data_IF_647013602447
#
_entry.id   IF_647013602447
#
_cell.length_a   1.000
_cell.length_b   1.000
_cell.length_c   1.000
_cell.angle_alpha   90.00
_cell.angle_beta   90.00
_cell.angle_gamma   90.00
#
_symmetry.space_group_name_H-M   'P 1'
#
loop_
_entity.id
_entity.type
_entity.pdbx_description
1 polymer ?
#
# COMPACT_ATOMS: atom_id res chain seq x y z
N UNK A 1 7.78 -13.57 -30.34
CA UNK A 1 6.54 -12.68 -30.93
C UNK A 1 6.72 -12.19 -29.50
N UNK A 2 6.09 -10.57 -29.41
CA UNK A 2 5.92 -10.03 -28.31
C UNK A 2 4.59 -9.29 -27.99
N UNK A 3 4.04 -9.02 -26.90
CA UNK A 3 2.69 -8.66 -26.61
C UNK A 3 2.68 -7.66 -26.03
N UNK A 4 2.54 -6.32 -26.23
CA UNK A 4 2.62 -5.23 -25.35
C UNK A 4 1.29 -4.80 -25.05
N UNK A 5 1.26 -4.26 -23.38
CA UNK A 5 0.01 -3.71 -22.76
C UNK A 5 -0.02 -2.93 -21.79
N UNK A 6 -0.55 -1.91 -21.65
CA UNK A 6 -0.50 -1.04 -20.82
C UNK A 6 -1.28 -2.16 -19.27
N UNK A 7 -0.34 -2.44 -18.00
CA UNK A 7 -1.16 -3.20 -16.75
C UNK A 7 -1.43 -2.33 -15.95
N UNK A 8 -1.10 -0.48 -16.19
CA UNK A 8 -1.39 0.58 -15.05
C UNK A 8 -0.94 0.55 -13.88
N UNK A 9 0.36 -0.36 -13.66
CA UNK A 9 1.29 -0.62 -12.83
C UNK A 9 2.35 0.82 -12.99
N UNK A 10 2.44 1.68 -11.87
CA UNK A 10 2.77 2.59 -12.02
C UNK A 10 3.84 2.68 -11.08
N UNK A 11 5.15 3.63 -11.12
CA UNK A 11 6.27 3.39 -9.94
C UNK A 11 5.99 4.84 -9.36
N UNK A 12 5.81 5.00 -7.72
CA UNK A 12 6.13 5.80 -7.08
C UNK A 12 7.20 6.48 -6.42
N UNK A 13 7.60 7.12 -6.07
CA UNK A 13 8.42 8.52 -5.61
C UNK A 13 7.64 8.05 -3.90
N UNK A 14 8.22 7.67 -3.08
CA UNK A 14 7.90 8.08 -1.66
C UNK A 14 9.14 8.70 -0.49
N UNK A 15 8.50 9.96 -0.65
CA UNK A 15 9.43 10.89 0.35
C UNK A 15 10.66 11.10 -0.20
N UNK A 16 10.69 10.72 -1.56
CA UNK A 16 12.04 11.53 -1.96
C UNK A 16 12.71 10.51 -2.47
N UNK A 17 12.44 9.46 -2.09
CA UNK A 17 13.13 8.13 -2.86
C UNK A 17 12.45 7.21 -4.49
N UNK A 18 12.61 7.59 -5.20
CA UNK A 18 12.93 7.70 -6.90
C UNK A 18 12.19 6.02 -7.16
N UNK A 19 11.30 5.79 -7.50
CA UNK A 19 11.03 4.32 -7.53
C UNK A 19 11.00 3.11 -6.62
N UNK A 20 10.07 3.82 -5.44
CA UNK A 20 10.35 3.23 -4.28
C UNK A 20 9.05 2.18 -3.96
N UNK A 21 8.07 1.90 -5.57
CA UNK A 21 7.30 1.07 -4.70
C UNK A 21 6.74 1.23 -5.95
N UNK A 22 6.06 0.07 -6.52
CA UNK A 22 5.25 -0.31 -7.86
C UNK A 22 4.28 -0.79 -7.01
N UNK A 23 3.07 -0.26 -8.03
CA UNK A 23 1.41 -1.14 -8.20
C UNK A 23 0.61 0.01 -9.22
N UNK A 24 -0.54 -0.93 -9.23
CA UNK A 24 -1.15 -0.49 -9.80
C UNK A 24 -2.81 0.15 -9.18
N UNK A 25 -2.42 1.13 -9.27
CA UNK A 25 -3.41 1.98 -8.09
C UNK A 25 -5.16 1.52 -8.06
N UNK A 26 -5.45 1.18 -9.38
CA UNK A 26 -7.21 1.20 -9.79
C UNK A 26 -6.81 -0.59 -9.75
N UNK A 27 -6.47 -1.29 -9.38
CA UNK A 27 -6.11 -2.60 -9.14
C UNK A 27 -6.96 -3.02 -7.88
N UNK A 28 -8.53 -3.50 -7.98
CA UNK A 28 -9.09 -3.57 -7.11
C UNK A 28 -8.70 -5.25 -6.44
N UNK A 29 -7.40 -6.11 -6.57
CA UNK A 29 -7.41 -6.78 -6.08
C UNK A 29 -6.01 -6.87 -5.22
N UNK A 30 -5.23 -5.57 -5.87
CA UNK A 30 -4.22 -5.04 -5.51
C UNK A 30 -4.77 -3.93 -3.98
N UNK A 31 -5.87 -3.49 -4.04
CA UNK A 31 -6.81 -2.82 -2.91
C UNK A 31 -7.22 -3.30 -2.03
N UNK A 32 -7.44 -4.71 -2.23
CA UNK A 32 -8.05 -5.74 -0.96
C UNK A 32 -6.68 -6.53 -0.18
N UNK A 33 -5.62 -6.44 -0.98
CA UNK A 33 -4.24 -6.91 -0.54
C UNK A 33 -4.02 -5.63 0.19
N UNK A 34 -4.35 -4.55 0.38
CA UNK A 34 -3.69 -3.51 0.90
C UNK A 34 -4.82 -3.38 2.15
N UNK A 35 -6.32 -3.32 2.04
CA UNK A 35 -6.95 -3.49 3.47
C UNK A 35 -6.76 -4.28 3.90
N UNK A 36 -6.32 -5.95 3.59
CA UNK A 36 -5.98 -6.71 4.49
C UNK A 36 -4.50 -6.25 5.17
N UNK A 37 -3.75 -6.16 4.83
CA UNK A 37 -2.94 -5.98 5.65
C UNK A 37 -2.74 -4.96 6.40
N UNK A 38 -3.48 -3.52 5.99
CA UNK A 38 -4.37 -2.62 6.58
C UNK A 38 -4.84 -3.03 8.43
N UNK A 39 -5.27 -4.44 8.40
CA UNK A 39 -6.60 -4.95 8.95
C UNK A 39 -5.45 -5.61 9.72
N UNK A 40 -4.31 -6.50 9.16
CA UNK A 40 -3.39 -7.48 10.13
C UNK A 40 -2.42 -6.80 10.80
N UNK A 41 -1.93 -5.32 10.47
CA UNK A 41 -1.12 -4.71 11.42
C UNK A 41 -2.07 -3.88 12.68
N UNK A 42 -3.37 -3.60 12.17
CA UNK A 42 -4.09 -3.22 13.24
C UNK A 42 -4.06 -4.12 14.33
N UNK A 43 -4.37 -5.07 14.14
CA UNK A 43 -4.48 -6.49 15.20
C UNK A 43 -2.96 -6.77 15.55
N UNK A 44 -1.96 -6.45 14.88
CA UNK A 44 -0.63 -6.33 15.44
C UNK A 44 -0.56 -5.25 16.65
N UNK A 45 -0.96 -4.00 16.32
CA UNK A 45 -0.39 -2.75 17.40
C UNK A 45 -1.43 -3.34 18.14
N UNK A 46 -2.68 -3.78 18.25
CA UNK A 46 -3.38 -4.16 19.71
C UNK A 46 -2.28 -4.90 20.51
N UNK A 47 -1.74 -5.63 19.98
CA UNK A 47 -0.63 -6.74 21.00
C UNK A 47 0.56 -5.99 21.45
N UNK A 48 0.84 -4.32 21.34
CA UNK A 48 1.73 -3.68 21.85
C UNK A 48 1.30 -2.91 23.15
N UNK A 49 2.20 -3.24 24.03
CA UNK A 49 1.63 -2.69 25.16
C UNK A 49 2.45 -1.64 25.73
N UNK A 50 2.23 -0.39 26.14
CA UNK A 50 3.25 0.89 26.14
C UNK A 50 3.83 0.85 27.55
N UNK A 51 3.03 0.49 28.37
CA UNK A 51 3.18 0.36 29.95
C UNK A 51 4.07 -0.84 30.65
N UNK A 52 4.25 -1.49 30.22
CA UNK A 52 4.37 -2.88 30.20
C UNK A 52 6.37 -3.02 30.17
N UNK A 53 6.84 -3.61 31.48
CA UNK A 53 7.80 -3.74 31.51
C UNK A 53 8.82 -4.42 30.26
N UNK A 54 7.98 -4.83 29.32
CA UNK A 54 8.57 -5.89 28.19
C UNK A 54 8.19 -5.35 26.82
N UNK A 55 8.07 -3.66 27.23
CA UNK A 55 7.32 -2.88 26.07
C UNK A 55 8.52 -2.84 24.67
N UNK A 56 9.77 -2.94 24.98
CA UNK A 56 10.52 -2.73 24.47
C UNK A 56 10.82 -4.03 23.25
N UNK A 57 10.90 -5.13 23.53
CA UNK A 57 10.64 -6.44 23.52
C UNK A 57 9.39 -6.39 22.39
N UNK A 58 7.93 -6.08 23.09
CA UNK A 58 6.80 -5.73 21.95
C UNK A 58 6.64 -4.76 20.69
N UNK A 59 7.35 -3.57 21.30
CA UNK A 59 7.92 -2.59 19.83
C UNK A 59 8.55 -3.49 18.87
N UNK A 60 9.78 -4.30 19.18
CA UNK A 60 10.50 -4.90 18.15
C UNK A 60 10.18 -6.00 17.44
N UNK A 61 9.19 -6.50 18.32
CA UNK A 61 8.18 -7.33 17.65
C UNK A 61 7.56 -7.51 16.32
N UNK A 62 6.73 -6.50 16.70
CA UNK A 62 5.81 -5.03 16.01
C UNK A 62 6.55 -4.90 15.08
N UNK A 63 7.94 -4.28 15.06
CA UNK A 63 8.63 -3.71 13.72
C UNK A 63 9.16 -4.67 12.82
N UNK A 64 9.78 -5.76 13.30
CA UNK A 64 9.77 -6.86 12.64
C UNK A 64 8.08 -7.55 11.56
N UNK A 65 7.08 -7.41 12.81
CA UNK A 65 6.11 -8.52 11.71
C UNK A 65 5.56 -7.17 11.17
N UNK A 66 5.51 -5.68 11.43
CA UNK A 66 4.72 -5.30 10.32
C UNK A 66 5.24 -4.69 9.19
N UNK A 67 6.96 -5.12 9.15
CA UNK A 67 7.89 -4.81 7.87
C UNK A 67 7.36 -6.06 7.32
N UNK A 68 7.46 -6.66 7.48
CA UNK A 68 7.28 -8.38 7.02
C UNK A 68 5.56 -8.12 5.98
N UNK A 69 5.22 -7.51 7.14
CA UNK A 69 3.43 -7.29 6.26
C UNK A 69 3.84 -6.37 4.93
N UNK A 70 4.38 -5.15 5.04
CA UNK A 70 4.73 -4.49 3.82
C UNK A 70 5.48 -4.90 2.68
N UNK A 71 6.18 -5.53 3.37
CA UNK A 71 7.37 -6.24 2.28
C UNK A 71 6.37 -7.20 1.37
N UNK A 72 5.53 -7.76 1.90
CA UNK A 72 4.62 -8.61 1.21
C UNK A 72 4.04 -8.31 0.23
N UNK A 73 3.36 -7.31 0.56
CA UNK A 73 2.41 -6.30 -0.36
C UNK A 73 3.36 -5.35 -1.12
N UNK A 74 4.38 -4.91 -1.26
CA UNK A 74 5.37 -4.73 -2.48
C UNK A 74 6.32 -5.05 -2.56
N UNK A 75 7.48 -6.15 -2.05
CA UNK A 75 8.03 -6.52 -2.41
C UNK A 75 9.16 -6.57 -1.55
N UNK A 76 10.33 -7.49 -1.15
CA UNK A 76 11.34 -7.56 -0.38
C UNK A 76 12.22 -6.41 -0.09
N UNK A 77 12.42 -6.14 1.12
CA UNK A 77 13.24 -4.70 1.31
C UNK A 77 12.30 -3.52 1.25
N UNK A 78 11.73 -3.72 0.45
CA UNK A 78 10.58 -2.38 0.46
C UNK A 78 10.64 -1.02 1.80
N UNK A 79 10.73 -2.27 3.22
CA UNK A 79 10.15 -1.01 4.36
C UNK A 79 12.13 -0.50 4.83
N UNK A 80 13.08 -1.07 4.64
CA UNK A 80 14.27 -0.72 4.74
C UNK A 80 14.74 0.37 4.12
N UNK A 81 13.75 0.47 2.20
CA UNK A 81 14.40 1.49 1.71
C UNK A 81 13.58 2.82 1.88
N UNK A 82 12.16 2.62 2.46
CA UNK A 82 11.33 3.94 2.95
C UNK A 82 11.35 4.20 4.41
N UNK A 83 11.36 3.21 5.29
CA UNK A 83 11.50 3.95 6.95
C UNK A 83 13.10 3.75 7.23
N UNK A 84 13.85 2.96 6.63
CA UNK A 84 15.29 2.57 7.16
C UNK A 84 15.17 2.47 8.13
N UNK A 85 15.77 3.18 9.58
CA UNK A 85 15.61 2.25 10.93
C UNK A 85 14.65 2.99 11.70
N UNK A 86 13.51 3.72 10.89
CA UNK A 86 12.87 4.43 11.82
C UNK A 86 11.67 3.37 11.95
N UNK A 87 11.11 3.19 13.51
CA UNK A 87 9.98 2.18 13.87
C UNK A 87 8.69 2.75 13.83
N UNK A 88 8.20 1.56 12.98
CA UNK A 88 6.76 1.69 12.16
C UNK A 88 6.06 1.83 13.13
N UNK A 89 5.99 1.89 14.18
CA UNK A 89 5.28 2.30 15.64
C UNK A 89 5.28 3.53 15.84
N UNK A 90 6.53 4.24 15.68
CA UNK A 90 6.38 5.93 16.63
C UNK A 90 5.86 6.54 15.52
N UNK A 91 5.31 7.57 16.15
CA UNK A 91 4.07 8.45 15.73
C UNK A 91 3.99 9.64 15.18
N UNK A 92 3.97 9.63 14.16
CA UNK A 92 4.00 11.47 13.35
C UNK A 92 2.03 11.58 12.86
N UNK A 93 2.17 13.01 12.89
CA UNK A 93 0.73 13.86 12.77
C UNK A 93 0.06 12.67 13.65
N UNK A 94 0.17 12.23 14.45
CA UNK A 94 -1.13 11.90 15.23
C UNK A 94 -1.45 10.25 15.44
N UNK A 95 -0.58 9.57 14.25
CA UNK A 95 -0.53 8.36 13.83
C UNK A 95 0.56 7.51 13.89
N UNK A 96 0.39 6.43 13.67
CA UNK A 96 1.67 5.56 13.68
C UNK A 96 2.58 5.75 12.17
N UNK A 97 3.59 5.42 12.02
CA UNK A 97 4.31 5.82 10.70
C UNK A 97 3.37 4.58 9.91
N UNK A 98 3.44 3.57 10.11
CA UNK A 98 2.95 2.68 8.71
C UNK A 98 1.51 3.05 8.29
N UNK A 99 0.50 3.43 9.45
CA UNK A 99 -0.40 3.67 9.03
C UNK A 99 0.15 5.23 8.33
N UNK A 100 0.32 5.59 8.59
CA UNK A 100 0.07 7.55 7.29
C UNK A 100 0.83 6.52 6.35
N UNK A 101 1.76 5.79 5.78
CA UNK A 101 1.84 5.13 4.47
C UNK A 101 0.93 4.73 4.00
N UNK A 102 -0.02 3.35 4.60
CA UNK A 102 -0.41 2.70 4.36
C UNK A 102 -1.64 3.84 3.58
N UNK A 103 -2.50 5.00 4.33
CA UNK A 103 -3.28 5.62 3.80
C UNK A 103 -2.84 6.23 3.13
N UNK A 104 -1.66 6.92 2.65
CA UNK A 104 -1.38 7.52 1.56
C UNK A 104 -1.61 6.60 0.57
N UNK A 105 -0.90 5.73 0.68
CA UNK A 105 -1.33 4.16 -0.73
C UNK A 105 -2.63 4.24 -0.78
N UNK A 106 -3.61 4.22 -0.04
CA UNK A 106 -5.10 4.06 -0.15
C UNK A 106 -5.73 5.32 -0.76
N UNK A 107 -5.27 6.65 -0.86
CA UNK A 107 -5.53 7.66 -1.65
C UNK A 107 -5.34 7.97 -2.44
N UNK A 108 -4.08 7.65 -3.18
CA UNK A 108 -4.04 6.93 -4.37
C UNK A 108 -4.97 6.11 -4.90
N UNK A 109 -4.77 4.92 -4.24
CA UNK A 109 -5.68 3.93 -4.88
C UNK A 109 -7.55 4.62 -5.01
N UNK A 110 -8.18 5.03 -3.79
CA UNK A 110 -9.02 6.02 -4.28
C UNK A 110 -9.66 6.79 -5.19
N UNK A 111 -8.58 7.55 -5.53
CA UNK A 111 -8.63 8.75 -6.61
C UNK A 111 -8.09 7.46 -8.17
N UNK A 112 -7.31 6.95 -8.02
CA UNK A 112 -7.10 6.11 -9.26
C UNK A 112 -9.05 5.66 -9.64
N UNK A 113 -9.12 4.94 -8.76
CA UNK A 113 -10.35 4.09 -8.75
C UNK A 113 -11.62 4.93 -9.58
N UNK A 114 -11.79 5.96 -8.78
CA UNK A 114 -12.85 7.16 -9.01
C UNK A 114 -12.20 7.68 -10.44
N UNK A 115 -11.39 7.81 -10.65
CA UNK A 115 -10.55 8.74 -12.26
C UNK A 115 -11.47 7.21 -13.14
N UNK A 116 -10.74 5.72 -12.90
CA UNK A 116 -11.06 4.88 -13.76
C UNK A 116 -12.07 4.55 -13.79
N UNK A 117 -13.60 4.60 -12.90
CA UNK A 117 -14.56 4.61 -13.07
C UNK A 117 -15.33 5.77 -14.25
N UNK A 118 -15.27 6.92 -14.20
CA UNK A 118 -15.23 8.41 -14.73
C UNK A 118 -14.75 7.69 -15.96
N UNK A 119 -13.82 7.03 -16.54
CA UNK A 119 -13.08 7.05 -18.27
C UNK A 119 -13.75 5.19 -18.88
N UNK A 120 -14.25 4.85 -18.01
CA UNK A 120 -14.89 3.12 -18.24
C UNK A 120 -16.12 3.32 -18.89
N UNK A 121 -17.01 4.39 -18.84
CA UNK A 121 -18.09 4.09 -19.68
C UNK A 121 -17.98 4.64 -21.04
N UNK A 122 -16.85 5.77 -21.87
CA UNK A 122 -17.18 6.34 -22.76
C UNK A 122 -15.93 4.73 -23.72
N UNK A 123 -14.96 4.51 -22.89
CA UNK A 123 -14.27 3.63 -23.30
C UNK A 123 -15.05 1.81 -23.33
N UNK A 124 -15.73 1.87 -23.08
CA UNK A 124 -16.97 0.72 -23.19
C UNK A 124 -17.87 1.17 -24.08
N UNK A 125 -18.45 2.15 -24.27
CA UNK A 125 -19.30 2.42 -24.99
C UNK A 125 -18.19 2.19 -26.70
N UNK A 126 -17.13 2.75 -26.77
CA UNK A 126 -16.60 2.82 -27.87
C UNK A 126 -15.94 1.23 -28.16
N UNK A 127 -15.70 0.30 -27.61
CA UNK A 127 -15.56 -1.23 -27.67
C UNK A 127 -16.83 -1.70 -27.99
N UNK A 128 -18.11 -1.27 -27.52
CA UNK A 128 -19.29 -1.99 -27.54
C UNK A 128 -19.89 -1.44 -28.79
N UNK A 129 -19.45 -0.49 -29.69
CA UNK A 129 -20.09 0.45 -30.66
C UNK A 129 -18.87 -0.49 -31.46
N UNK A 130 -17.53 -0.89 -31.68
CA UNK A 130 -16.86 -1.88 -32.43
C UNK A 130 -17.12 -3.34 -32.68
N UNK A 131 -17.44 -4.15 -31.44
CA UNK A 131 -17.89 -5.20 -31.22
C UNK A 131 -19.45 -5.65 -31.02
N UNK A 132 -20.29 -4.82 -30.75
CA UNK A 132 -21.42 -4.49 -29.90
C UNK A 132 -22.75 -4.95 -31.55
N UNK A 133 -23.18 -5.05 -30.60
CA UNK A 133 -24.68 -5.16 -31.90
C UNK A 133 -25.36 -4.19 -30.92
#
# INVERSE_FOLDING_TARGET
MNINFETGVKSYTVNGLDNAIRFNPADGGFLKRLLGTFERMTELQKNVSPDEGDSLESLEKFDADARAEIDALFGADTCGQIFGGVSLCSVADGLPVWMNFLLAVMDECDEAISKAKASASPALQKYLKKYGK
#
